data_IF_742089777012
#
_entry.id   IF_742089777012
#
_cell.length_a   1.000
_cell.length_b   1.000
_cell.length_c   1.000
_cell.angle_alpha   90.00
_cell.angle_beta   90.00
_cell.angle_gamma   90.00
#
_symmetry.space_group_name_H-M   'P 1'
#
loop_
_entity.id
_entity.type
_entity.pdbx_description
1 polymer ?
#
# COMPACT_ATOMS: atom_id res chain seq x y z
N UNK A 1 -17.67 38.37 31.30
CA UNK A 1 -18.30 37.26 31.85
C UNK A 1 -18.70 36.19 30.51
N UNK A 2 -18.36 35.38 31.26
CA UNK A 2 -18.67 34.11 30.71
C UNK A 2 -17.85 33.42 29.60
N UNK A 3 -16.82 32.66 29.73
CA UNK A 3 -15.88 31.89 29.55
C UNK A 3 -16.66 30.34 28.57
N UNK A 4 -16.11 29.94 27.40
CA UNK A 4 -16.76 28.89 26.85
C UNK A 4 -14.89 28.36 26.66
N UNK A 5 -14.68 27.48 27.10
CA UNK A 5 -13.63 25.98 26.59
C UNK A 5 -13.62 25.94 26.00
N UNK A 6 -12.87 26.01 24.83
CA UNK A 6 -12.83 24.48 23.66
C UNK A 6 -11.77 23.22 24.24
N UNK A 7 -12.41 22.31 24.37
CA UNK A 7 -11.62 20.74 24.71
C UNK A 7 -11.11 20.43 23.71
N UNK A 8 -9.63 20.69 23.64
CA UNK A 8 -8.42 20.11 22.70
C UNK A 8 -8.58 18.96 23.27
N UNK A 9 -8.61 18.18 22.02
CA UNK A 9 -8.17 16.52 21.92
C UNK A 9 -6.83 16.17 21.73
N UNK A 10 -6.01 16.55 22.30
CA UNK A 10 -4.43 15.98 22.62
C UNK A 10 -4.41 14.38 22.03
N UNK A 11 -4.27 14.18 20.83
CA UNK A 11 -3.82 12.32 21.43
C UNK A 11 -2.56 12.29 21.14
N UNK A 12 -1.85 12.37 22.72
CA UNK A 12 -0.29 11.76 22.74
C UNK A 12 0.18 10.25 22.26
N UNK A 13 0.93 10.32 21.66
CA UNK A 13 2.31 8.94 21.45
C UNK A 13 2.82 8.88 22.53
N UNK A 14 2.40 7.31 22.95
CA UNK A 14 3.20 6.67 24.00
C UNK A 14 4.76 6.70 23.28
N UNK A 15 5.22 7.06 23.81
CA UNK A 15 6.87 6.51 24.19
C UNK A 15 7.59 5.99 25.22
N UNK A 16 8.10 4.79 25.27
CA UNK A 16 8.63 4.51 26.64
C UNK A 16 8.71 3.05 26.03
N UNK A 17 9.50 1.88 26.91
CA UNK A 17 9.86 0.72 26.71
C UNK A 17 8.42 -0.30 27.39
N UNK A 18 8.47 -1.09 26.79
CA UNK A 18 7.83 -2.58 27.63
C UNK A 18 7.97 -2.57 28.73
N UNK A 19 7.33 -2.94 30.08
CA UNK A 19 7.54 -3.53 31.09
C UNK A 19 6.18 -3.95 31.03
N UNK A 20 6.38 -5.44 31.84
CA UNK A 20 5.21 -6.14 31.52
C UNK A 20 4.43 -5.87 33.27
N UNK A 21 2.94 -5.46 32.39
CA UNK A 21 2.44 -5.25 33.77
C UNK A 21 1.57 -6.79 33.65
N UNK A 22 1.42 -7.82 34.79
CA UNK A 22 0.51 -8.76 34.67
C UNK A 22 -0.77 -8.06 34.61
N UNK A 23 -1.81 -8.44 33.87
CA UNK A 23 -3.00 -8.16 34.20
C UNK A 23 -3.95 -9.45 34.09
N UNK A 24 -4.89 -9.48 35.01
CA UNK A 24 -5.62 -10.52 35.15
C UNK A 24 -6.66 -10.69 34.28
N UNK A 25 -6.95 -11.83 33.81
CA UNK A 25 -7.66 -12.32 32.69
C UNK A 25 -9.22 -11.65 33.08
N UNK A 26 -9.87 -10.98 32.20
CA UNK A 26 -11.07 -10.06 32.39
C UNK A 26 -11.97 -11.34 31.37
N UNK A 27 -13.00 -11.79 31.99
CA UNK A 27 -13.82 -12.73 30.76
C UNK A 27 -14.06 -12.29 29.97
N UNK A 28 -14.11 -13.27 28.56
CA UNK A 28 -14.36 -13.04 27.42
C UNK A 28 -16.24 -13.49 27.09
N UNK A 29 -16.63 -12.58 26.29
CA UNK A 29 -18.00 -12.80 26.12
C UNK A 29 -18.40 -13.90 25.23
N UNK A 30 -19.57 -14.72 25.64
CA UNK A 30 -20.23 -15.68 24.74
C UNK A 30 -20.02 -16.43 24.66
N UNK A 31 -20.49 -18.19 24.14
CA UNK A 31 -20.10 -19.58 23.61
C UNK A 31 -19.56 -19.66 22.48
N UNK A 32 -18.88 -19.92 22.11
CA UNK A 32 -17.74 -20.13 20.98
C UNK A 32 -18.31 -20.69 19.93
N UNK A 33 -19.22 -20.25 18.44
CA UNK A 33 -19.67 -21.58 17.68
C UNK A 33 -19.34 -22.60 17.67
N UNK A 34 -19.57 -23.41 17.80
CA UNK A 34 -19.10 -24.83 17.16
C UNK A 34 -18.38 -25.55 15.86
N UNK A 35 -19.45 -25.18 14.89
CA UNK A 35 -19.36 -25.13 13.88
C UNK A 35 -18.52 -24.12 12.88
N UNK A 36 -17.80 -22.66 13.23
CA UNK A 36 -16.85 -22.09 13.48
C UNK A 36 -15.47 -22.60 14.01
N UNK A 37 -15.32 -23.20 14.67
CA UNK A 37 -14.07 -23.96 15.29
C UNK A 37 -14.00 -25.11 14.22
N UNK A 38 -14.94 -26.27 14.07
CA UNK A 38 -14.67 -27.43 13.49
C UNK A 38 -14.44 -26.78 11.91
N UNK A 39 -14.77 -25.65 11.04
CA UNK A 39 -14.69 -25.03 10.03
C UNK A 39 -12.97 -24.59 9.97
N UNK A 40 -12.55 -23.91 11.23
CA UNK A 40 -10.91 -23.29 11.38
C UNK A 40 -10.38 -24.57 11.51
N UNK A 41 -10.63 -25.75 12.35
CA UNK A 41 -9.83 -26.94 12.41
C UNK A 41 -9.36 -27.26 10.89
N UNK A 42 -10.74 -27.73 10.30
CA UNK A 42 -10.57 -28.47 8.94
C UNK A 42 -9.52 -27.25 7.95
N UNK A 43 -9.08 -26.22 8.00
CA UNK A 43 -8.35 -25.53 7.95
C UNK A 43 -7.03 -25.50 8.15
N UNK A 44 -7.06 -26.19 9.31
CA UNK A 44 -5.39 -26.31 10.15
C UNK A 44 -4.88 -27.86 9.92
N UNK A 45 -5.38 -28.81 9.37
CA UNK A 45 -4.76 -30.17 8.80
C UNK A 45 -4.17 -29.68 7.68
N UNK A 46 -4.36 -28.90 7.33
CA UNK A 46 -3.72 -29.37 5.76
C UNK A 46 -2.21 -28.26 6.02
N UNK A 47 -0.79 -28.82 6.41
CA UNK A 47 0.38 -28.22 6.21
C UNK A 47 0.32 -27.50 4.98
N UNK A 48 1.17 -26.19 5.20
CA UNK A 48 1.73 -25.35 3.90
C UNK A 48 2.59 -26.51 2.90
N UNK A 49 2.23 -26.85 1.87
CA UNK A 49 2.62 -27.82 1.06
C UNK A 49 3.45 -26.96 0.31
N UNK A 50 5.03 -26.88 0.21
CA UNK A 50 5.73 -26.28 -0.26
C UNK A 50 5.08 -25.73 -1.67
N UNK A 51 4.87 -24.98 -1.94
CA UNK A 51 4.58 -23.95 -3.16
C UNK A 51 5.57 -24.67 -4.07
N UNK A 52 5.30 -25.50 -5.56
CA UNK A 52 5.66 -25.68 -5.94
C UNK A 52 6.39 -24.55 -7.09
N UNK A 53 7.92 -24.26 -7.14
CA UNK A 53 7.72 -23.20 -8.00
C UNK A 53 7.64 -22.81 -9.27
N UNK A 54 7.00 -21.65 -9.08
CA UNK A 54 6.55 -21.52 -10.98
C UNK A 54 7.41 -21.40 -11.33
N UNK A 55 8.00 -22.62 -12.46
CA UNK A 55 9.07 -22.44 -12.89
C UNK A 55 9.07 -21.79 -14.28
N UNK A 56 8.12 -21.30 -14.78
CA UNK A 56 8.18 -20.34 -15.70
C UNK A 56 9.00 -19.29 -15.93
N UNK A 57 9.43 -18.05 -17.10
CA UNK A 57 9.28 -17.10 -16.79
C UNK A 57 8.58 -16.16 -16.11
N UNK A 58 8.47 -15.42 -15.34
CA UNK A 58 7.48 -14.10 -14.81
C UNK A 58 6.85 -13.42 -16.12
N UNK A 59 5.61 -13.11 -16.60
CA UNK A 59 6.27 -12.41 -18.14
C UNK A 59 6.13 -10.70 -17.89
N UNK A 60 7.08 -10.27 -17.92
CA UNK A 60 7.57 -8.74 -17.87
C UNK A 60 6.80 -7.72 -18.22
N UNK A 61 5.18 -7.99 -18.57
CA UNK A 61 4.43 -7.31 -19.22
C UNK A 61 4.44 -5.74 -17.80
N UNK A 62 5.19 -4.95 -18.43
CA UNK A 62 4.86 -3.65 -17.49
C UNK A 62 3.74 -2.71 -17.91
N UNK A 63 3.08 -2.16 -16.57
CA UNK A 63 2.00 -1.43 -17.41
C UNK A 63 2.12 0.03 -16.69
N UNK A 64 1.68 0.81 -17.29
CA UNK A 64 1.97 2.53 -17.53
C UNK A 64 1.12 3.04 -16.57
N UNK A 65 1.62 3.86 -15.49
CA UNK A 65 1.09 4.83 -14.61
C UNK A 65 -0.43 5.58 -15.34
N UNK A 66 -1.07 5.58 -15.58
CA UNK A 66 -2.08 6.62 -16.43
C UNK A 66 -1.73 7.50 -17.85
N UNK A 67 -1.74 8.89 -18.00
CA UNK A 67 -0.99 9.03 -18.73
C UNK A 67 0.26 9.59 -18.78
N UNK A 68 1.04 9.01 -17.82
CA UNK A 68 2.40 9.41 -17.98
C UNK A 68 3.30 8.47 -18.58
N UNK A 69 4.86 8.63 -18.66
CA UNK A 69 5.77 7.60 -19.27
C UNK A 69 6.18 6.19 -18.66
N UNK A 70 5.53 6.43 -16.81
CA UNK A 70 6.13 5.64 -16.33
C UNK A 70 5.87 4.18 -16.40
N UNK A 71 6.87 3.23 -16.82
CA UNK A 71 6.53 2.04 -16.72
C UNK A 71 7.23 1.19 -15.69
N UNK A 72 5.88 0.89 -14.94
CA UNK A 72 6.03 -0.23 -13.76
C UNK A 72 5.68 -1.37 -13.42
N UNK A 73 6.25 -2.67 -13.14
CA UNK A 73 5.61 -3.89 -12.89
C UNK A 73 4.63 -4.21 -12.27
N UNK A 74 3.92 -4.57 -12.90
CA UNK A 74 2.16 -4.59 -11.71
C UNK A 74 2.09 -4.74 -10.27
N UNK A 75 2.95 -4.95 -9.65
CA UNK A 75 3.38 -5.10 -8.22
C UNK A 75 4.10 -4.46 -7.46
N UNK A 76 3.91 -2.99 -6.95
CA UNK A 76 5.36 -2.33 -6.12
C UNK A 76 5.68 -3.38 -4.70
N UNK A 77 6.99 -3.02 -4.55
CA UNK A 77 6.78 -3.36 -3.24
C UNK A 77 6.63 -1.91 -1.93
N UNK A 78 6.14 -2.09 -1.26
CA UNK A 78 6.08 -0.98 0.15
C UNK A 78 7.20 -1.13 1.24
N UNK A 79 8.15 0.04 0.87
CA UNK A 79 9.22 0.00 1.96
C UNK A 79 8.92 0.64 2.98
N UNK A 80 7.33 0.88 3.40
CA UNK A 80 7.15 1.57 4.81
C UNK A 80 7.55 1.05 5.83
N UNK A 81 7.66 -0.19 6.04
CA UNK A 81 8.09 -0.95 7.19
C UNK A 81 9.59 -0.89 7.45
N UNK A 82 10.71 -0.27 6.24
CA UNK A 82 11.52 -0.19 6.19
C UNK A 82 12.29 0.46 7.60
N UNK A 83 13.34 0.00 8.42
CA UNK A 83 13.41 0.66 9.54
C UNK A 83 12.49 0.40 10.54
N UNK A 84 11.52 0.09 10.48
CA UNK A 84 10.70 0.11 11.74
C UNK A 84 10.44 -1.53 12.04
N UNK A 85 9.94 -2.38 11.28
CA UNK A 85 9.58 -3.87 11.88
C UNK A 85 9.96 -4.73 10.39
N UNK A 86 11.77 -4.12 9.78
CA UNK A 86 12.00 -5.02 9.03
C UNK A 86 13.35 -3.96 8.98
N UNK A 87 14.64 -4.60 9.37
CA UNK A 87 15.67 -4.23 9.43
C UNK A 87 16.80 -3.72 8.01
N UNK A 88 17.68 -3.16 7.64
CA UNK A 88 18.16 -2.22 6.64
C UNK A 88 18.93 -4.22 6.10
N UNK A 89 19.02 -5.06 5.98
CA UNK A 89 19.69 -6.22 5.98
C UNK A 89 18.55 -7.15 4.94
N UNK A 90 17.86 -7.19 5.51
CA UNK A 90 16.42 -8.04 5.35
C UNK A 90 15.90 -6.89 4.07
N UNK A 91 15.65 -5.72 4.35
CA UNK A 91 14.79 -4.78 3.46
C UNK A 91 15.98 -4.93 1.95
N UNK A 92 17.48 -4.92 2.22
CA UNK A 92 18.02 -5.24 0.89
C UNK A 92 17.82 -6.31 0.30
N UNK A 93 17.85 -7.36 0.95
CA UNK A 93 17.20 -9.08 0.62
C UNK A 93 15.95 -8.73 -0.29
N UNK A 94 15.08 -8.28 0.28
CA UNK A 94 13.75 -8.07 -0.55
C UNK A 94 14.00 -7.14 -1.31
N UNK A 95 14.50 -5.71 -1.54
CA UNK A 95 14.57 -5.29 -2.95
C UNK A 95 15.57 -6.19 -4.07
N UNK A 96 16.86 -6.91 -3.57
CA UNK A 96 17.22 -7.79 -4.63
C UNK A 96 16.75 -8.72 -4.82
N UNK A 97 15.66 -9.75 -4.30
CA UNK A 97 14.99 -10.42 -4.85
C UNK A 97 13.94 -9.73 -5.53
N UNK A 98 13.08 -8.92 -5.04
CA UNK A 98 12.21 -8.06 -5.96
C UNK A 98 12.60 -7.65 -7.64
N UNK A 99 14.38 -7.27 -7.60
CA UNK A 99 14.43 -6.77 -8.77
C UNK A 99 15.29 -7.63 -9.29
N UNK A 100 15.59 -9.02 -8.72
CA UNK A 100 15.92 -9.92 -9.50
C UNK A 100 14.71 -10.67 -10.40
N UNK A 101 13.57 -10.71 -9.89
CA UNK A 101 12.72 -10.94 -10.37
C UNK A 101 11.47 -9.86 -11.58
N UNK A 102 12.35 -8.91 -11.89
CA UNK A 102 12.49 -7.71 -12.99
C UNK A 102 11.69 -6.96 -12.11
N UNK A 103 11.24 -7.02 -11.01
CA UNK A 103 10.52 -5.77 -10.44
C UNK A 103 11.27 -4.49 -10.06
N UNK A 104 10.61 -2.89 -10.61
CA UNK A 104 10.97 -1.67 -10.53
C UNK A 104 10.55 -1.10 -9.59
N UNK A 105 9.23 -1.43 -8.93
CA UNK A 105 8.26 -0.19 -8.58
C UNK A 105 8.25 -0.21 -6.80
N UNK A 106 8.95 0.63 -6.18
CA UNK A 106 9.19 0.79 -4.85
C UNK A 106 8.38 1.85 -4.34
N UNK A 107 7.59 1.77 -3.53
CA UNK A 107 6.39 2.62 -3.17
C UNK A 107 7.00 3.25 -1.45
N UNK A 108 7.36 4.35 -1.03
CA UNK A 108 7.45 4.66 0.27
C UNK A 108 6.95 6.01 0.49
N UNK A 109 7.57 6.51 1.61
CA UNK A 109 6.69 7.72 2.34
C UNK A 109 7.91 8.36 3.63
N UNK A 110 7.95 9.67 2.96
CA UNK A 110 8.89 10.78 4.31
C UNK A 110 8.59 10.45 5.68
N UNK A 111 6.82 10.55 5.83
CA UNK A 111 6.58 10.07 7.26
C UNK A 111 7.20 8.31 7.62
N UNK A 112 7.79 7.26 6.94
CA UNK A 112 7.69 5.79 7.25
C UNK A 112 9.33 6.06 8.02
N UNK A 113 8.92 5.67 9.07
CA UNK A 113 10.18 5.46 10.27
C UNK A 113 10.59 6.40 10.77
N UNK A 114 10.36 7.63 10.38
CA UNK A 114 11.12 9.11 10.64
C UNK A 114 11.62 9.35 9.29
N UNK A 115 12.33 8.66 8.09
CA UNK A 115 12.60 9.13 6.73
C UNK A 115 13.22 8.14 6.88
N UNK A 116 14.03 6.97 7.53
CA UNK A 116 14.46 5.55 7.61
C UNK A 116 14.62 4.69 6.41
N UNK A 117 12.88 4.77 5.81
CA UNK A 117 12.93 3.86 4.97
C UNK A 117 13.27 4.53 3.80
N UNK A 118 13.53 5.75 3.57
CA UNK A 118 13.61 6.51 2.19
C UNK A 118 15.63 6.04 2.30
N UNK A 119 16.25 6.40 3.31
CA UNK A 119 18.06 6.21 4.15
C UNK A 119 18.10 4.36 3.19
N UNK A 120 17.37 3.75 3.69
CA UNK A 120 17.57 2.44 3.79
C UNK A 120 17.14 2.24 2.52
N UNK A 121 16.48 2.26 1.47
CA UNK A 121 16.05 2.21 0.17
C UNK A 121 17.13 3.53 -1.39
N UNK A 122 17.62 4.35 -0.53
CA UNK A 122 18.42 5.43 -0.83
C UNK A 122 20.15 4.48 -1.11
N UNK A 123 20.49 3.99 0.42
CA UNK A 123 22.05 3.22 0.31
C UNK A 123 21.75 1.47 -0.45
N UNK A 124 20.49 1.20 -0.67
CA UNK A 124 20.66 0.06 -0.95
C UNK A 124 20.65 0.94 -2.88
N UNK A 125 19.82 1.57 -3.40
CA UNK A 125 20.20 1.87 -4.76
C UNK A 125 21.94 2.79 -5.09
N UNK A 126 22.19 2.72 -4.22
CA UNK A 126 23.68 3.20 -4.33
C UNK A 126 24.56 2.29 -4.42
N UNK A 127 24.44 1.48 -3.58
CA UNK A 127 25.05 0.06 -3.59
C UNK A 127 25.43 -0.95 -4.95
N UNK A 128 23.98 -0.95 -4.97
CA UNK A 128 23.60 -1.96 -6.45
C UNK A 128 23.72 -0.99 -7.64
N UNK A 129 23.87 0.10 -7.81
CA UNK A 129 23.81 1.61 -8.82
C UNK A 129 22.53 1.24 -9.57
N UNK A 130 21.55 0.91 -8.58
CA UNK A 130 19.93 0.76 -9.56
C UNK A 130 19.01 1.94 -9.60
N UNK A 131 19.54 3.43 -9.21
CA UNK A 131 18.96 4.36 -9.25
C UNK A 131 17.99 4.04 -10.76
N UNK A 132 18.89 4.02 -11.93
CA UNK A 132 18.24 4.01 -13.44
C UNK A 132 17.06 2.59 -13.53
N UNK A 133 17.34 1.84 -12.75
CA UNK A 133 16.78 0.69 -13.13
C UNK A 133 15.42 0.53 -12.17
N UNK A 134 14.77 1.22 -11.37
CA UNK A 134 13.77 1.46 -11.01
C UNK A 134 13.40 2.76 -10.53
N UNK A 135 11.64 2.70 -10.72
CA UNK A 135 10.41 3.62 -10.55
C UNK A 135 10.22 3.77 -8.97
N UNK A 136 10.41 5.29 -8.06
CA UNK A 136 10.49 5.21 -6.75
C UNK A 136 9.65 6.22 -6.75
N UNK A 137 8.38 5.37 -6.25
CA UNK A 137 7.20 6.67 -5.35
C UNK A 137 7.33 7.04 -3.77
N UNK A 138 7.23 8.32 -3.45
CA UNK A 138 7.18 8.48 -2.07
C UNK A 138 6.01 9.87 -1.92
N UNK A 139 5.33 9.30 -0.54
CA UNK A 139 4.15 10.19 -0.16
C UNK A 139 4.62 11.51 0.67
N UNK A 140 4.38 12.59 0.68
CA UNK A 140 4.36 13.77 1.34
C UNK A 140 3.36 14.71 1.57
N UNK A 141 3.23 15.49 3.02
CA UNK A 141 1.93 15.72 3.14
C UNK A 141 1.57 15.56 4.72
N UNK A 142 1.28 14.29 5.08
CA UNK A 142 1.39 13.63 6.15
C UNK A 142 2.91 13.33 7.00
N UNK A 143 2.51 13.78 8.30
CA UNK A 143 3.72 13.48 9.62
C UNK A 143 4.64 14.06 10.43
N UNK A 144 5.41 14.24 10.66
CA UNK A 144 5.34 14.95 12.32
C UNK A 144 6.78 16.18 10.92
N UNK A 145 7.56 15.53 10.17
CA UNK A 145 8.64 16.37 9.57
C UNK A 145 8.52 17.84 9.11
N UNK A 146 7.19 17.58 8.44
CA UNK A 146 6.78 18.81 7.44
C UNK A 146 5.17 18.60 6.63
N UNK A 147 4.49 18.32 7.93
CA UNK A 147 3.19 18.09 7.66
C UNK A 147 2.69 19.35 6.66
N UNK A 148 1.36 19.30 5.96
CA UNK A 148 1.01 20.21 4.76
C UNK A 148 1.39 20.13 3.51
N UNK A 149 0.51 21.14 3.27
CA UNK A 149 0.80 20.90 1.34
C UNK A 149 0.73 22.52 0.72
N UNK A 150 1.18 23.41 2.10
CA UNK A 150 1.86 24.66 1.12
C UNK A 150 2.93 24.54 0.57
N UNK A 151 3.47 25.90 -0.22
CA UNK A 151 4.68 25.44 -0.82
C UNK A 151 5.40 25.23 -0.53
N UNK A 152 6.06 25.95 0.53
CA UNK A 152 7.15 25.54 1.65
C UNK A 152 7.11 24.25 2.15
N UNK A 153 6.16 24.12 2.65
CA UNK A 153 6.39 22.64 3.34
C UNK A 153 6.43 21.10 2.23
N UNK A 154 5.89 21.22 0.84
CA UNK A 154 5.73 20.55 0.54
C UNK A 154 7.38 20.53 -0.49
N UNK A 155 7.66 21.26 -0.43
CA UNK A 155 9.52 21.72 -1.16
C UNK A 155 10.29 21.01 -0.45
N UNK A 156 10.68 21.67 1.17
CA UNK A 156 11.19 21.05 2.44
C UNK A 156 10.75 19.39 2.53
N UNK A 157 9.89 19.13 1.95
CA UNK A 157 9.68 17.75 2.12
C UNK A 157 10.21 16.75 1.57
N UNK A 158 10.52 17.34 -0.37
CA UNK A 158 10.67 16.75 -1.29
C UNK A 158 12.61 16.72 -1.24
N UNK A 159 12.96 17.91 -0.50
CA UNK A 159 14.06 18.24 -0.50
C UNK A 159 14.79 17.35 0.49
N UNK A 160 14.08 17.25 1.21
CA UNK A 160 14.70 15.72 2.02
C UNK A 160 14.17 14.64 1.77
N UNK A 161 13.27 14.50 1.23
CA UNK A 161 13.47 13.07 0.74
C UNK A 161 14.43 13.05 -0.32
N UNK A 162 14.73 13.42 -1.21
CA UNK A 162 16.18 13.62 -2.49
C UNK A 162 17.10 12.92 -1.54
N UNK A 163 17.39 13.47 -0.31
CA UNK A 163 18.64 14.06 0.50
C UNK A 163 18.55 12.19 1.23
N UNK A 164 17.64 12.21 1.29
CA UNK A 164 17.37 10.06 2.41
C UNK A 164 17.80 9.58 1.48
N UNK A 165 17.00 9.49 0.14
CA UNK A 165 16.80 9.16 -0.89
C UNK A 165 18.42 8.68 -1.70
N UNK A 166 19.35 9.66 -1.73
CA UNK A 166 20.43 9.71 -2.33
C UNK A 166 20.20 10.17 -3.89
N UNK A 167 19.08 10.74 -4.40
CA UNK A 167 19.11 10.80 -5.82
C UNK A 167 18.73 12.34 -6.08
N UNK A 168 18.87 13.16 -7.41
CA UNK A 168 18.16 14.13 -7.58
C UNK A 168 16.61 14.18 -8.38
N UNK A 169 16.02 13.38 -8.10
CA UNK A 169 14.69 12.97 -8.37
C UNK A 169 14.01 12.03 -7.78
N UNK A 170 13.44 11.85 -7.91
CA UNK A 170 11.67 11.17 -7.61
C UNK A 170 10.63 10.59 -9.16
N UNK A 171 10.28 9.79 -9.07
CA UNK A 171 9.74 9.37 -10.16
C UNK A 171 8.22 9.41 -10.27
N UNK A 172 7.55 9.79 -9.23
CA UNK A 172 6.12 9.85 -8.35
C UNK A 172 6.46 10.49 -6.84
N UNK A 173 5.76 11.64 -7.48
CA UNK A 173 5.16 12.49 -5.77
C UNK A 173 3.59 12.02 -5.42
N UNK A 174 3.26 11.72 -4.64
CA UNK A 174 2.00 11.43 -3.88
C UNK A 174 1.52 12.55 -2.81
N UNK A 175 0.87 13.46 -2.80
CA UNK A 175 0.08 14.27 -1.79
C UNK A 175 -0.43 13.50 -0.80
N UNK A 176 -0.41 13.36 0.40
CA UNK A 176 -1.14 12.38 1.13
C UNK A 176 -1.81 12.97 2.21
N UNK A 177 -2.33 14.40 1.82
CA UNK A 177 -3.33 15.07 2.85
C UNK A 177 -3.61 16.06 2.24
N UNK A 178 -5.48 16.54 2.24
CA UNK A 178 -5.84 18.01 2.02
C UNK A 178 -5.92 18.61 3.06
N UNK A 179 -5.25 20.15 3.21
CA UNK A 179 -5.69 21.01 3.93
C UNK A 179 -6.04 21.77 3.38
N UNK A 180 -7.25 22.59 4.46
CA UNK A 180 -8.49 23.35 3.73
C UNK A 180 -7.91 24.49 3.87
N UNK A 181 -6.93 25.23 4.90
CA UNK A 181 -6.40 26.03 5.17
C UNK A 181 -5.27 26.67 3.94
N UNK A 182 -4.96 25.70 2.79
CA UNK A 182 -4.03 25.91 1.87
C UNK A 182 -4.90 26.18 0.31
N UNK A 183 -4.75 26.40 -0.50
CA UNK A 183 -5.33 26.67 -1.29
C UNK A 183 -4.84 25.39 -2.26
N UNK A 184 -6.04 25.02 -3.28
CA UNK A 184 -4.84 23.70 -3.72
C UNK A 184 -4.46 23.99 -5.40
N UNK A 185 -4.70 25.57 -5.71
CA UNK A 185 -4.14 26.15 -6.58
C UNK A 185 -2.14 26.20 -6.11
N UNK A 186 -2.20 26.65 -5.02
CA UNK A 186 -0.69 26.86 -4.19
C UNK A 186 -0.47 25.47 -4.07
N UNK A 187 -1.19 24.45 -3.88
CA UNK A 187 -0.67 22.98 -3.65
C UNK A 187 -0.21 22.75 -5.14
N UNK A 188 -0.95 22.76 -6.21
CA UNK A 188 -0.43 22.37 -7.23
C UNK A 188 0.48 23.09 -7.99
N UNK A 189 1.00 24.34 -7.86
CA UNK A 189 1.54 25.04 -8.06
C UNK A 189 3.38 25.35 -7.81
N UNK A 190 2.89 24.58 -6.81
CA UNK A 190 4.20 24.02 -6.04
C UNK A 190 4.93 22.92 -6.29
N UNK A 191 3.68 21.68 -7.08
CA UNK A 191 4.03 20.20 -7.85
C UNK A 191 4.94 21.09 -8.95
N UNK A 192 4.35 22.04 -9.39
CA UNK A 192 4.44 21.95 -10.99
C UNK A 192 6.02 22.86 -11.07
N UNK A 193 6.33 23.68 -9.84
CA UNK A 193 7.87 23.79 -9.42
C UNK A 193 8.70 23.06 -9.38
N UNK A 194 8.23 21.86 -9.17
CA UNK A 194 9.07 20.87 -8.47
C UNK A 194 9.35 19.66 -9.80
N UNK A 195 8.25 19.96 -10.80
CA UNK A 195 8.37 19.53 -12.02
C UNK A 195 9.29 20.48 -12.64
N UNK A 196 9.00 20.85 -12.81
CA UNK A 196 9.79 22.61 -13.54
C UNK A 196 11.33 22.41 -13.18
N UNK A 197 11.70 22.45 -11.96
CA UNK A 197 13.56 22.06 -11.30
C UNK A 197 13.67 20.69 -11.43
N UNK A 198 13.00 19.27 -12.48
CA UNK A 198 13.61 18.07 -12.34
C UNK A 198 13.41 17.03 -11.00
N UNK A 199 13.29 17.65 -9.83
CA UNK A 199 12.99 17.08 -8.84
C UNK A 199 11.85 15.93 -8.63
N UNK A 200 10.49 16.60 -9.43
CA UNK A 200 9.72 15.52 -9.34
C UNK A 200 9.42 15.14 -11.06
N UNK A 201 9.15 13.79 -11.34
CA UNK A 201 8.40 13.50 -12.88
C UNK A 201 7.56 13.65 -12.88
N UNK A 202 6.13 12.83 -12.16
CA UNK A 202 4.77 12.76 -11.90
C UNK A 202 4.79 12.78 -10.59
N UNK A 203 3.12 13.04 -10.40
CA UNK A 203 2.42 13.32 -8.89
C UNK A 203 1.32 12.95 -9.18
N UNK A 204 0.51 12.31 -8.46
CA UNK A 204 -0.20 12.06 -8.17
C UNK A 204 -1.25 12.15 -6.80
N UNK A 205 -2.27 11.87 -6.24
CA UNK A 205 -2.96 12.21 -4.75
C UNK A 205 -3.44 10.79 -4.11
N UNK A 206 -2.81 10.89 -2.81
CA UNK A 206 -3.27 9.55 -2.07
C UNK A 206 -4.11 9.66 -1.38
N UNK A 207 -5.36 8.63 -1.15
CA UNK A 207 -6.67 8.91 -0.21
C UNK A 207 -7.28 10.44 -0.41
N UNK A 208 -7.65 10.52 -1.60
CA UNK A 208 -8.16 11.78 -1.80
C UNK A 208 -9.49 11.77 -2.21
N UNK A 209 -10.60 12.34 -2.40
CA UNK A 209 -12.37 11.88 -2.60
C UNK A 209 -12.30 12.59 -4.04
N UNK A 210 -13.58 11.76 -4.22
CA UNK A 210 -13.74 11.92 -6.30
C UNK A 210 -13.74 14.02 -6.52
N UNK A 211 -14.18 14.43 -5.76
CA UNK A 211 -14.13 16.02 -5.67
C UNK A 211 -13.57 16.43 -6.03
N UNK A 212 -12.11 16.20 -5.29
CA UNK A 212 -10.66 16.96 -5.03
C UNK A 212 -9.71 15.68 -6.87
N UNK A 213 -10.29 15.04 -6.86
CA UNK A 213 -9.71 14.60 -7.90
C UNK A 213 -10.22 15.83 -9.64
N UNK A 214 -11.27 15.70 -9.45
CA UNK A 214 -12.53 17.07 -10.56
C UNK A 214 -11.29 18.23 -10.23
N UNK A 215 -11.51 18.98 -9.37
CA UNK A 215 -10.98 20.02 -8.53
C UNK A 215 -9.52 20.46 -9.21
N UNK A 216 -8.64 19.11 -9.01
CA UNK A 216 -7.24 18.97 -9.66
C UNK A 216 -7.60 19.29 -11.08
N UNK A 217 -8.36 18.43 -11.53
CA UNK A 217 -8.18 18.68 -13.25
C UNK A 217 -8.43 19.65 -13.89
N UNK A 218 -9.47 20.78 -12.89
CA UNK A 218 -9.69 21.83 -13.38
C UNK A 218 -9.07 22.84 -12.97
N UNK A 219 -8.42 22.67 -12.50
CA UNK A 219 -7.07 23.52 -11.35
C UNK A 219 -6.01 23.55 -13.01
N UNK A 220 -5.45 22.28 -12.78
CA UNK A 220 -4.38 22.68 -13.57
C UNK A 220 -4.58 22.22 -15.23
N UNK A 221 -6.04 22.09 -15.52
CA UNK A 221 -6.16 22.79 -16.79
C UNK A 221 -5.63 24.37 -17.09
N UNK A 222 -6.97 24.98 -15.97
CA UNK A 222 -6.61 26.41 -16.29
C UNK A 222 -5.11 27.10 -16.03
N UNK A 223 -4.49 26.40 -15.00
CA UNK A 223 -3.13 26.60 -14.86
C UNK A 223 -1.82 26.32 -15.81
N UNK A 224 -2.23 25.68 -16.89
CA UNK A 224 -1.53 25.15 -17.64
C UNK A 224 -0.37 24.38 -17.36
N UNK A 225 -0.72 23.72 -16.05
CA UNK A 225 0.51 22.94 -15.08
C UNK A 225 0.22 21.18 -15.55
N UNK A 226 0.98 20.29 -15.31
CA UNK A 226 0.82 18.89 -15.56
C UNK A 226 -0.11 18.66 -14.78
N UNK A 227 -0.93 17.32 -15.23
CA UNK A 227 -2.41 16.78 -14.80
C UNK A 227 -1.42 15.77 -13.46
N UNK A 228 -2.82 15.35 -12.48
CA UNK A 228 -2.39 14.41 -11.89
C UNK A 228 -2.45 13.10 -12.64
N UNK A 229 -2.02 12.02 -12.59
CA UNK A 229 -1.31 11.02 -13.56
C UNK A 229 -1.78 9.74 -12.82
N UNK A 230 -1.88 9.24 -11.01
CA UNK A 230 -2.03 8.63 -10.47
C UNK A 230 -3.18 9.02 -8.79
N UNK A 231 -3.60 8.05 -8.73
CA UNK A 231 -5.15 7.85 -7.30
C UNK A 231 -3.76 6.40 -6.67
N UNK A 232 -3.28 6.71 -5.37
CA UNK A 232 -3.15 5.80 -4.36
C UNK A 232 -4.69 5.75 -3.33
N UNK A 233 -4.67 4.43 -3.07
CA UNK A 233 -6.09 4.64 -2.15
C UNK A 233 -6.37 3.09 -1.94
N UNK A 234 -6.71 2.94 -0.85
CA UNK A 234 -6.58 1.96 0.52
C UNK A 234 -7.79 1.10 -0.70
N UNK A 235 -7.47 -0.39 -1.07
CA UNK A 235 -8.15 -0.88 -2.26
C UNK A 235 -7.73 -2.98 -1.98
N UNK A 236 -8.79 -3.64 -1.36
CA UNK A 236 -8.41 -4.86 -1.29
C UNK A 236 -9.72 -5.66 -1.35
N UNK A 237 -9.91 -6.79 -1.28
CA UNK A 237 -10.90 -7.71 -1.10
C UNK A 237 -11.82 -7.67 0.39
N UNK A 238 -10.91 -6.46 1.40
CA UNK A 238 -11.88 -6.44 2.54
C UNK A 238 -12.24 -4.54 2.59
N UNK A 239 -11.94 -4.08 1.73
CA UNK A 239 -11.98 -2.81 1.68
C UNK A 239 -12.10 -2.35 0.08
N UNK A 240 -13.54 -2.98 -0.25
CA UNK A 240 -14.34 -1.71 -1.66
C UNK A 240 -14.88 -0.57 -1.46
N UNK A 241 -15.61 -0.29 -0.48
CA UNK A 241 -16.22 1.02 -0.81
C UNK A 241 -15.55 2.12 -0.47
N UNK A 242 -13.94 2.32 -0.25
CA UNK A 242 -13.64 3.69 -0.78
C UNK A 242 -12.71 3.76 -1.79
N UNK A 243 -13.11 2.80 -3.18
CA UNK A 243 -12.74 3.08 -4.51
C UNK A 243 -13.70 2.77 -5.28
N UNK A 244 -14.71 1.62 -4.85
CA UNK A 244 -15.91 1.35 -6.12
C UNK A 244 -16.78 2.27 -6.19
N UNK A 245 -17.54 2.32 -7.26
CA UNK A 245 -18.50 3.82 -7.31
C UNK A 245 -17.84 5.18 -7.82
N UNK A 246 -18.70 6.37 -6.99
CA UNK A 246 -18.15 7.00 -8.29
C UNK A 246 -16.81 7.64 -8.22
N UNK A 247 -15.78 7.27 -7.50
CA UNK A 247 -14.48 7.46 -7.07
C UNK A 247 -13.82 7.06 -8.54
N UNK A 248 -14.16 5.37 -8.61
CA UNK A 248 -13.48 4.63 -9.29
C UNK A 248 -13.92 5.39 -10.77
N UNK A 249 -15.68 5.50 -11.26
CA UNK A 249 -16.22 6.27 -12.19
C UNK A 249 -14.79 7.42 -12.75
N UNK A 250 -14.91 8.80 -11.48
CA UNK A 250 -13.80 9.47 -12.15
C UNK A 250 -12.55 9.43 -12.52
N UNK A 251 -11.98 8.09 -11.75
CA UNK A 251 -10.53 7.68 -11.87
C UNK A 251 -10.18 7.10 -13.73
N UNK A 252 -11.55 6.40 -13.95
CA UNK A 252 -11.55 5.94 -15.41
C UNK A 252 -11.76 7.10 -16.42
N UNK A 253 -12.54 7.50 -15.88
CA UNK A 253 -12.70 9.00 -17.19
C UNK A 253 -11.70 10.29 -16.92
N UNK A 254 -10.50 10.21 -15.85
CA UNK A 254 -9.68 11.05 -15.66
C UNK A 254 -8.23 10.36 -16.53
N UNK A 255 -8.85 9.02 -16.55
CA UNK A 255 -7.46 8.32 -17.29
C UNK A 255 -6.29 7.66 -16.33
N UNK A 256 -6.57 8.36 -14.93
CA UNK A 256 -5.79 7.64 -13.54
C UNK A 256 -5.02 6.28 -13.52
N UNK A 257 -4.16 6.21 -13.07
CA UNK A 257 -3.39 4.58 -12.83
C UNK A 257 -3.76 5.05 -11.35
N UNK A 258 -4.09 3.72 -10.77
CA UNK A 258 -4.70 3.25 -9.47
C UNK A 258 -3.18 2.47 -8.61
N UNK A 259 -2.98 2.95 -7.94
CA UNK A 259 -2.02 1.83 -6.88
C UNK A 259 -2.99 1.66 -5.61
N UNK A 260 -2.55 0.38 -4.83
CA UNK A 260 -4.17 0.37 -4.17
C UNK A 260 -2.92 -0.55 -3.23
N UNK A 261 -3.12 0.44 -1.75
CA UNK A 261 -2.63 0.52 -0.58
C UNK A 261 -3.26 -0.91 0.31
N UNK A 262 -2.71 -1.03 0.84
CA UNK A 262 -3.13 -2.17 1.63
C UNK A 262 -4.19 -3.64 1.62
N UNK A 263 -3.19 -3.98 -0.22
CA UNK A 263 -3.83 -4.85 -0.76
C UNK A 263 -4.16 -6.26 -0.05
N UNK A 264 -3.34 -6.90 0.67
CA UNK A 264 -3.46 -7.77 2.06
C UNK A 264 -4.37 -7.53 2.90
N UNK A 265 -5.06 -6.84 3.20
CA UNK A 265 -5.56 -6.09 4.49
C UNK A 265 -4.69 -6.50 5.62
N UNK A 266 -3.15 -6.00 5.77
CA UNK A 266 -2.92 -5.78 6.99
C UNK A 266 -2.11 -7.26 7.18
N UNK A 267 -1.99 -8.22 5.72
CA UNK A 267 -1.57 -9.82 5.69
C UNK A 267 -2.79 -10.82 5.90
N UNK A 268 -3.65 -10.09 6.46
CA UNK A 268 -4.72 -10.80 6.51
C UNK A 268 -5.22 -11.79 5.25
N UNK A 269 -5.12 -11.81 3.97
CA UNK A 269 -5.36 -11.89 2.60
C UNK A 269 -4.49 -12.87 2.23
N UNK A 270 -3.19 -12.95 3.11
CA UNK A 270 -2.21 -13.84 2.76
C UNK A 270 -1.95 -15.26 3.59
N UNK A 271 -3.11 -15.00 4.25
CA UNK A 271 -3.34 -16.49 5.54
C UNK A 271 -2.78 -16.74 6.41
N UNK A 272 -1.71 -15.51 6.95
CA UNK A 272 -1.11 -15.78 7.69
C UNK A 272 -1.92 -15.95 9.22
N UNK A 273 -3.42 -15.07 9.47
CA UNK A 273 -4.24 -14.76 10.32
C UNK A 273 -5.17 -15.43 10.94
N UNK A 274 -5.10 -17.00 10.92
CA UNK A 274 -6.65 -17.94 10.73
C UNK A 274 -7.26 -17.86 12.78
N UNK A 275 -6.84 -17.38 13.28
CA UNK A 275 -7.15 -17.81 14.61
C UNK A 275 -6.55 -16.14 15.47
N UNK A 276 -7.56 -16.24 16.14
CA UNK A 276 -7.09 -14.83 17.60
C UNK A 276 -5.71 -14.90 18.09
N UNK A 277 -5.07 -15.83 18.33
CA UNK A 277 -4.38 -16.36 18.24
C UNK A 277 -2.91 -16.24 17.40
N UNK A 278 -3.09 -15.85 15.93
CA UNK A 278 -2.39 -15.64 15.32
C UNK A 278 -2.12 -14.06 15.56
N UNK A 279 -3.31 -13.56 15.39
CA UNK A 279 -3.35 -12.13 15.81
C UNK A 279 -2.41 -11.12 16.86
N UNK A 280 -2.56 -12.47 17.96
CA UNK A 280 -1.89 -11.94 19.19
C UNK A 280 -0.70 -11.85 18.98
N UNK A 281 0.25 -12.42 18.00
CA UNK A 281 1.48 -12.99 17.44
C UNK A 281 2.08 -11.67 16.72
N UNK A 282 1.00 -11.14 15.75
CA UNK A 282 1.45 -10.05 14.90
C UNK A 282 2.32 -9.39 15.26
N UNK A 283 3.61 -9.38 14.60
CA UNK A 283 4.50 -8.05 15.01
C UNK A 283 4.24 -6.65 14.43
N UNK A 284 3.22 -6.46 13.63
CA UNK A 284 2.57 -5.05 13.64
C UNK A 284 1.33 -4.49 14.45
N UNK A 285 1.59 -4.94 15.22
CA UNK A 285 0.16 -5.09 16.79
C UNK A 285 -1.18 -5.36 16.70
N UNK A 286 -2.36 -5.54 17.49
CA UNK A 286 -3.13 -5.68 17.48
C UNK A 286 -3.99 -4.45 16.54
N UNK A 287 -3.97 -3.37 16.64
CA UNK A 287 -4.55 -1.80 15.68
C UNK A 287 -4.43 -2.56 14.46
N UNK A 288 -3.03 -3.18 13.91
CA UNK A 288 -3.61 -3.21 12.47
C UNK A 288 -3.96 -4.25 12.08
N UNK A 289 -4.57 -4.92 12.84
CA UNK A 289 -5.75 -6.15 11.96
C UNK A 289 -6.64 -6.51 13.31
N UNK A 290 -8.00 -5.77 12.00
CA UNK A 290 -9.20 -6.07 12.76
C UNK A 290 -9.71 -7.09 13.11
N UNK A 291 -10.40 -7.69 14.06
CA UNK A 291 -10.36 -9.21 14.57
C UNK A 291 -11.18 -9.71 13.17
N UNK A 292 -11.10 -11.59 13.00
CA UNK A 292 -11.88 -11.80 11.75
C UNK A 292 -13.35 -12.12 12.08
N UNK A 293 -13.94 -11.29 11.72
CA UNK A 293 -15.69 -11.26 10.58
C UNK A 293 -16.45 -12.41 10.25
N UNK A 294 -16.88 -12.90 10.33
CA UNK A 294 -17.54 -14.10 9.45
C UNK A 294 -17.33 -13.64 8.00
N UNK A 295 -17.76 -12.68 7.60
CA UNK A 295 -17.59 -11.89 6.24
C UNK A 295 -15.79 -12.13 5.85
N UNK A 296 -14.76 -11.51 6.39
CA UNK A 296 -13.51 -11.77 6.25
C UNK A 296 -13.06 -13.30 6.16
N UNK A 297 -13.37 -14.16 7.10
CA UNK A 297 -13.27 -15.71 7.01
C UNK A 297 -14.43 -16.32 5.71
N UNK A 298 -15.04 -15.67 5.73
CA UNK A 298 -15.42 -16.20 4.12
C UNK A 298 -14.55 -16.15 2.93
N UNK A 299 -14.38 -14.86 2.59
CA UNK A 299 -13.57 -13.89 1.92
C UNK A 299 -12.39 -14.74 1.65
N UNK A 300 -11.28 -15.02 2.90
CA UNK A 300 -9.84 -16.25 3.03
C UNK A 300 -10.41 -17.40 2.55
N UNK A 301 -11.43 -17.83 3.16
CA UNK A 301 -11.98 -19.70 2.46
C UNK A 301 -11.78 -19.77 1.03
N UNK A 302 -12.73 -18.57 0.12
CA UNK A 302 -13.01 -18.56 -1.49
C UNK A 302 -11.40 -18.32 -1.75
N UNK A 303 -10.84 -17.51 -1.09
CA UNK A 303 -9.66 -17.11 -1.44
C UNK A 303 -8.32 -18.51 -1.64
N UNK A 304 -8.84 -18.88 -0.92
CA UNK A 304 -7.89 -20.12 -0.21
C UNK A 304 -8.62 -21.57 -1.17
N UNK A 305 -9.42 -21.51 -1.36
CA UNK A 305 -9.49 -22.40 -2.24
C UNK A 305 -9.13 -22.44 -4.09
N UNK A 306 -8.94 -21.16 -4.01
CA UNK A 306 -8.50 -20.59 -5.51
C UNK A 306 -7.27 -21.28 -5.42
N UNK A 307 -6.85 -20.64 -4.65
CA UNK A 307 -5.18 -20.69 -4.34
C UNK A 307 -4.49 -22.07 -4.45
N UNK A 308 -5.73 -22.68 -3.80
CA UNK A 308 -4.95 -24.48 -3.80
C UNK A 308 -5.22 -25.48 -5.34
N UNK A 309 -6.48 -24.41 -5.77
CA UNK A 309 -6.65 -25.04 -7.29
C UNK A 309 -5.83 -24.66 -8.50
N UNK A 310 -5.15 -23.68 -7.84
CA UNK A 310 -4.07 -22.56 -9.16
C UNK A 310 -2.40 -22.94 -8.93
N UNK A 311 -2.58 -24.15 -7.33
CA UNK A 311 -0.98 -24.29 -6.96
C UNK A 311 -0.14 -22.44 -6.42
N UNK A 312 -1.16 -21.82 -5.78
CA UNK A 312 0.14 -20.44 -6.11
C UNK A 312 -0.63 -20.07 -4.44
N UNK A 313 0.04 -19.11 -3.93
CA UNK A 313 -0.24 -18.75 -2.60
C UNK A 313 -1.75 -17.72 -2.70
N UNK A 314 -2.64 -17.91 -1.24
CA UNK A 314 -3.87 -16.97 -1.34
C UNK A 314 -3.08 -14.72 -1.36
N UNK A 315 -1.92 -14.75 -1.03
CA UNK A 315 -1.21 -13.64 -1.65
C UNK A 315 -1.10 -13.19 -3.15
N UNK A 316 -0.89 -14.01 -4.00
CA UNK A 316 -0.53 -14.15 -5.09
C UNK A 316 -2.32 -13.69 -5.57
N UNK A 317 -3.51 -14.65 -5.54
CA UNK A 317 -4.98 -14.78 -5.84
C UNK A 317 -5.58 -12.89 -5.19
N UNK A 318 -4.82 -12.91 -3.93
CA UNK A 318 -5.52 -11.49 -3.51
C UNK A 318 -5.41 -10.31 -4.80
N UNK A 319 -3.32 -10.10 -5.29
CA UNK A 319 -3.11 -9.64 -5.81
C UNK A 319 -3.39 -9.56 -7.22
N UNK A 320 -4.10 -10.76 -7.70
CA UNK A 320 -4.49 -11.07 -9.23
C UNK A 320 -5.79 -10.47 -9.17
N UNK A 321 -6.69 -10.37 -8.35
CA UNK A 321 -7.95 -9.99 -8.29
C UNK A 321 -8.12 -8.55 -8.61
N UNK A 322 -7.31 -7.63 -7.98
CA UNK A 322 -6.84 -6.47 -7.93
C UNK A 322 -6.53 -6.06 -9.54
N UNK A 323 -5.47 -6.85 -9.85
CA UNK A 323 -5.02 -6.50 -11.10
C UNK A 323 -5.73 -6.80 -12.38
N UNK A 324 -6.80 -7.52 -12.52
CA UNK A 324 -7.69 -7.52 -13.23
C UNK A 324 -8.90 -6.77 -13.08
N UNK A 325 -9.48 -5.45 -11.79
CA UNK A 325 -10.29 -4.70 -11.80
C UNK A 325 -9.54 -3.63 -12.41
N UNK A 326 -10.10 -2.64 -13.54
CA UNK A 326 -9.67 -1.76 -14.21
C UNK A 326 -9.23 -0.55 -13.74
N UNK A 327 -8.26 -0.03 -14.61
CA UNK A 327 -7.13 0.91 -13.64
C UNK A 327 -6.06 0.90 -12.92
N UNK A 328 -6.47 -0.70 -12.45
CA UNK A 328 -5.34 -0.61 -10.93
C UNK A 328 -4.27 -1.57 -11.65
N UNK A 329 -3.17 -0.45 -11.83
CA UNK A 329 -1.90 -0.41 -12.30
C UNK A 329 -0.79 -1.41 -11.36
N UNK A 330 -0.69 -1.31 -10.22
CA UNK A 330 -0.13 -1.89 -9.03
C UNK A 330 -0.59 -1.79 -7.89
N UNK A 331 -1.10 -3.05 -7.12
CA UNK A 331 -1.14 -3.45 -5.40
C UNK A 331 0.54 -2.96 -5.10
N UNK A 332 0.39 -2.30 -3.48
CA UNK A 332 1.83 -1.95 -2.95
C UNK A 332 0.92 -3.10 -1.62
N UNK A 333 1.77 -4.56 -1.74
CA UNK A 333 1.71 -4.87 -1.42
C UNK A 333 3.16 -4.65 -0.02
N UNK A 334 2.94 -4.32 1.35
CA UNK A 334 3.78 -5.06 2.64
C UNK A 334 4.43 -6.29 2.46
N UNK A 335 6.08 -6.77 2.71
CA UNK A 335 6.53 -7.46 2.62
C UNK A 335 7.29 -7.76 3.63
N UNK A 336 7.90 -8.92 4.80
CA UNK A 336 8.23 -9.24 5.69
C UNK A 336 9.99 -10.08 5.61
N UNK A 337 9.65 -10.50 4.33
CA UNK A 337 11.33 -11.20 4.41
C UNK A 337 11.38 -11.49 2.72
N UNK A 338 12.24 -11.47 1.78
CA UNK A 338 12.39 -11.65 1.02
C UNK A 338 11.87 -13.10 -0.12
N UNK A 339 11.44 -14.37 0.71
CA UNK A 339 11.22 -15.39 0.88
C UNK A 339 9.80 -15.13 0.13
N UNK A 340 9.10 -14.27 0.46
CA UNK A 340 7.30 -13.80 0.34
C UNK A 340 7.24 -13.06 -1.20
N UNK A 341 8.41 -12.58 -1.76
CA UNK A 341 9.17 -12.01 -2.71
C UNK A 341 8.29 -12.42 -4.33
N UNK A 342 8.35 -13.71 -4.26
CA UNK A 342 7.86 -14.90 -5.14
C UNK A 342 6.54 -14.67 -5.39
N UNK A 343 5.61 -14.92 -4.26
CA UNK A 343 4.64 -15.03 -3.72
C UNK A 343 3.39 -13.73 -4.47
N UNK A 344 4.40 -12.75 -4.21
CA UNK A 344 4.15 -11.26 -4.69
C UNK A 344 3.82 -11.08 -6.31
N UNK A 345 5.39 -11.23 -6.50
CA UNK A 345 5.59 -11.03 -7.88
C UNK A 345 4.94 -12.42 -8.96
N UNK A 346 4.47 -13.28 -8.40
CA UNK A 346 3.75 -13.79 -9.28
C UNK A 346 2.46 -13.67 -9.78
N UNK A 347 1.91 -12.80 -9.19
CA UNK A 347 0.69 -12.04 -9.51
C UNK A 347 -0.20 -11.88 -10.39
N UNK A 348 1.31 -11.14 -11.46
CA UNK A 348 0.68 -11.09 -13.22
C UNK A 348 0.56 -11.94 -13.89
N UNK A 349 1.43 -13.31 -13.37
CA UNK A 349 1.40 -13.99 -14.13
C UNK A 349 -0.63 -15.36 -14.12
N UNK A 350 -0.64 -15.09 -13.19
CA UNK A 350 -2.01 -15.23 -12.62
C UNK A 350 -3.39 -15.20 -13.24
N UNK A 351 -4.23 -15.47 -14.22
CA UNK A 351 -5.12 -15.07 -15.28
C UNK A 351 -6.30 -15.53 -14.01
N UNK A 352 -7.21 -14.90 -13.48
CA UNK A 352 -8.00 -15.20 -13.01
C UNK A 352 -9.29 -15.48 -14.27
N UNK A 353 -10.03 -16.61 -13.71
CA UNK A 353 -11.51 -16.85 -14.66
C UNK A 353 -12.71 -15.52 -14.46
N UNK A 354 -13.45 -15.42 -15.00
CA UNK A 354 -14.70 -14.75 -15.21
C UNK A 354 -15.35 -15.21 -13.47
N UNK A 355 -15.83 -16.64 -13.01
CA UNK A 355 -16.49 -17.32 -12.23
C UNK A 355 -14.84 -16.78 -11.26
N UNK A 356 -14.16 -17.03 -11.13
CA UNK A 356 -13.72 -17.45 -9.92
C UNK A 356 -13.47 -15.68 -9.40
N UNK A 357 -13.28 -14.47 -10.25
CA UNK A 357 -13.37 -13.08 -10.17
C UNK A 357 -14.92 -12.79 -9.79
N UNK A 358 -15.65 -13.38 -9.66
CA UNK A 358 -17.50 -13.11 -9.65
C UNK A 358 -17.61 -14.23 -8.31
N UNK A 359 -16.78 -14.80 -7.94
CA UNK A 359 -17.07 -15.53 -6.79
C UNK A 359 -16.08 -14.19 -5.57
N UNK A 360 -14.63 -14.20 -6.11
CA UNK A 360 -14.33 -13.24 -5.12
C UNK A 360 -14.95 -11.93 -4.12
N UNK A 361 -15.65 -11.58 -5.93
CA UNK A 361 -16.46 -10.06 -5.91
C UNK A 361 -17.64 -9.98 -4.95
N UNK A 362 -18.23 -11.30 -4.97
CA UNK A 362 -19.93 -11.68 -4.21
C UNK A 362 -19.51 -11.97 -2.29
N UNK A 363 -18.47 -12.82 -2.44
CA UNK A 363 -17.76 -12.98 -0.85
C UNK A 363 -17.29 -11.82 -0.13
N UNK A 364 -16.94 -10.62 -0.91
CA UNK A 364 -16.39 -9.56 -0.20
C UNK A 364 -17.02 -8.18 -0.47
N UNK A 365 -17.93 -7.89 -0.86
CA UNK A 365 -19.48 -7.35 -0.96
C UNK A 365 -19.86 -6.91 0.36
#
# INVERSE_FOLDING_TARGET
MNAGRGDELTVAEPTGPCAAASVSPRALPGPADPLLDLRLASLREEQPRESSPVTGPIPLRRRRIGDSSLLVFPVAINGTGFGRTIDAVSAGGILDAYRGFGGNFIDTSSAAAGGRSESIIGDWMRSRRARSDVVIATRVGSGTGSPGVSQAAISTAVDRCLERLGTDHVDLLYLDTDDPSVSFEETLLAVDALIGAGKVRFFGLAAHAENRLVEARVITAQLGVPPVVALQVHYSLLRRDLFEGTLAGVVAEQGLGVTARFPLGAGFLGGKYRSAVDLAACPRGRSAVTPPTRRRLRVLAVLSQIARERHVAPATVALAWLLAKPRVVAPVPGVSGPEQVLDLVAAPSVQLTRHEVAALDRVSS
#
